data_IF_394261097691
#
_entry.id   IF_394261097691
#
_cell.length_a   1.000
_cell.length_b   1.000
_cell.length_c   1.000
_cell.angle_alpha   90.00
_cell.angle_beta   90.00
_cell.angle_gamma   90.00
#
_symmetry.space_group_name_H-M   'P 1'
#
loop_
_entity.id
_entity.type
_entity.pdbx_description
1 polymer ?
#
# COMPACT_ATOMS: atom_id res chain seq x y z
N UNK A 1 -36.70 -2.88 -18.64
CA UNK A 1 -35.61 -2.16 -18.04
C UNK A 1 -35.65 -2.31 -16.42
N UNK A 2 -36.14 -3.16 -16.11
CA UNK A 2 -36.31 -3.58 -14.48
C UNK A 2 -35.09 -4.20 -14.09
N UNK A 3 -34.56 -5.38 -15.13
CA UNK A 3 -33.77 -6.84 -14.86
C UNK A 3 -32.30 -6.53 -14.76
N UNK A 4 -31.62 -5.08 -15.51
CA UNK A 4 -30.36 -5.08 -15.65
C UNK A 4 -29.59 -4.66 -14.34
N UNK A 5 -30.96 -3.85 -13.24
CA UNK A 5 -30.63 -3.50 -11.84
C UNK A 5 -30.24 -4.60 -11.01
N UNK A 6 -31.14 -5.18 -10.69
CA UNK A 6 -31.54 -6.79 -9.80
C UNK A 6 -30.18 -7.29 -9.99
N UNK A 7 -29.57 -7.59 -11.40
CA UNK A 7 -28.41 -8.54 -11.56
C UNK A 7 -27.04 -7.94 -11.21
N UNK A 8 -26.79 -6.69 -11.01
CA UNK A 8 -26.07 -6.18 -10.48
C UNK A 8 -25.58 -5.37 -9.35
N UNK A 9 -26.97 -5.51 -8.25
CA UNK A 9 -26.81 -5.42 -6.98
C UNK A 9 -26.64 -6.96 -6.35
N UNK A 10 -27.18 -7.72 -6.39
CA UNK A 10 -26.90 -9.52 -6.29
C UNK A 10 -25.47 -9.46 -6.69
N UNK A 11 -24.88 -9.10 -7.51
CA UNK A 11 -23.42 -9.18 -7.85
C UNK A 11 -22.34 -8.47 -6.99
N UNK A 12 -22.79 -7.43 -6.47
CA UNK A 12 -21.85 -6.87 -5.16
C UNK A 12 -22.11 -7.06 -3.97
N UNK A 13 -23.15 -7.64 -3.54
CA UNK A 13 -23.29 -7.85 -1.87
C UNK A 13 -22.71 -9.35 -1.88
N UNK A 14 -22.65 -10.07 -3.17
CA UNK A 14 -21.50 -11.12 -2.99
C UNK A 14 -20.44 -11.03 -2.90
N UNK A 15 -19.85 -9.66 -3.65
CA UNK A 15 -18.18 -9.24 -3.57
C UNK A 15 -18.14 -9.39 -2.40
N UNK A 16 -18.75 -7.82 -1.45
CA UNK A 16 -18.64 -7.20 -0.25
C UNK A 16 -18.35 -8.71 0.88
N UNK A 17 -19.31 -9.61 0.62
CA UNK A 17 -19.67 -10.89 1.32
C UNK A 17 -17.85 -11.42 1.24
N UNK A 18 -17.62 -12.00 0.39
CA UNK A 18 -16.68 -12.73 -0.46
C UNK A 18 -15.05 -12.04 0.23
N UNK A 19 -15.24 -10.69 0.23
CA UNK A 19 -13.72 -9.78 0.69
C UNK A 19 -14.23 -9.80 2.42
N UNK A 20 -14.64 -9.93 3.06
CA UNK A 20 -15.42 -9.46 4.29
C UNK A 20 -14.92 -10.84 5.27
N UNK A 21 -15.48 -12.15 4.39
CA UNK A 21 -14.97 -13.46 4.76
C UNK A 21 -13.33 -13.13 4.84
N UNK A 22 -13.12 -13.21 3.93
CA UNK A 22 -11.17 -13.46 3.74
C UNK A 22 -11.07 -12.12 5.07
N UNK A 23 -11.33 -11.42 4.83
CA UNK A 23 -10.47 -10.12 6.08
C UNK A 23 -10.87 -11.42 7.61
N UNK A 24 -11.84 -11.62 7.79
CA UNK A 24 -12.23 -12.80 9.02
C UNK A 24 -10.89 -13.93 9.21
N UNK A 25 -10.94 -14.77 7.68
CA UNK A 25 -9.50 -15.63 7.92
C UNK A 25 -8.68 -15.38 8.12
N UNK A 26 -8.01 -14.24 7.81
CA UNK A 26 -6.86 -13.04 8.29
C UNK A 26 -6.61 -13.16 9.45
N UNK A 27 -7.92 -12.14 10.21
CA UNK A 27 -8.20 -11.99 11.52
C UNK A 27 -8.06 -13.12 12.30
N UNK A 28 -8.40 -14.39 11.73
CA UNK A 28 -8.51 -15.67 13.13
C UNK A 28 -7.18 -15.71 12.58
N UNK A 29 -6.29 -16.34 11.71
CA UNK A 29 -5.10 -16.62 11.33
C UNK A 29 -4.29 -15.82 12.51
N UNK A 30 -4.11 -14.11 12.15
CA UNK A 30 -3.47 -13.73 13.60
C UNK A 30 -3.53 -13.99 14.96
N UNK A 31 -4.88 -13.86 14.66
CA UNK A 31 -5.19 -14.17 16.56
C UNK A 31 -4.96 -15.32 17.25
N UNK A 32 -5.03 -16.38 16.47
CA UNK A 32 -4.73 -18.01 16.85
C UNK A 32 -2.92 -17.81 16.87
N UNK A 33 -2.32 -17.07 16.21
CA UNK A 33 -1.03 -16.93 16.12
C UNK A 33 -0.26 -16.01 17.32
N UNK A 34 -1.46 -15.13 17.72
CA UNK A 34 -0.96 -14.42 18.63
C UNK A 34 -0.86 -15.22 20.46
N UNK A 35 -1.88 -16.43 20.01
CA UNK A 35 -2.71 -17.06 21.44
C UNK A 35 -1.45 -18.44 21.24
N UNK A 36 -1.12 -18.79 20.38
CA UNK A 36 0.03 -20.16 20.23
C UNK A 36 1.72 -19.80 20.81
N UNK A 37 1.56 -18.46 19.95
CA UNK A 37 3.08 -18.00 19.59
C UNK A 37 3.72 -16.72 20.35
N UNK A 38 2.43 -16.12 20.59
CA UNK A 38 2.78 -14.74 21.83
C UNK A 38 3.23 -13.57 20.58
N UNK A 39 2.56 -13.94 19.73
CA UNK A 39 3.49 -13.08 18.41
C UNK A 39 2.33 -11.55 18.11
N UNK A 40 3.09 -10.32 18.56
CA UNK A 40 2.07 -9.26 18.27
C UNK A 40 1.48 -9.11 17.06
N UNK A 41 0.15 -8.38 16.45
CA UNK A 41 0.07 -8.35 15.58
C UNK A 41 -0.79 -6.67 15.41
N UNK A 42 -1.07 -6.16 14.19
CA UNK A 42 -2.34 -5.09 14.08
C UNK A 42 -3.68 -5.77 13.35
N UNK A 43 -4.35 -5.59 14.09
CA UNK A 43 -5.80 -5.60 12.89
C UNK A 43 -6.38 -3.97 12.88
N UNK A 44 -6.27 -3.49 12.03
CA UNK A 44 -6.89 -1.80 11.87
C UNK A 44 -8.23 -2.02 11.96
N UNK A 45 -9.04 -1.11 13.04
CA UNK A 45 -10.68 -1.15 12.77
C UNK A 45 -11.19 -0.79 11.87
N UNK A 46 -9.82 0.13 10.90
CA UNK A 46 -10.62 0.23 9.84
C UNK A 46 -11.36 -0.27 8.77
N UNK A 47 -10.71 -1.56 8.74
CA UNK A 47 -10.52 -2.70 8.11
C UNK A 47 -12.26 -3.44 8.61
N UNK A 48 -12.75 -3.45 9.81
CA UNK A 48 -13.71 -3.90 10.31
C UNK A 48 -14.96 -3.18 9.97
N UNK A 49 -14.82 -2.11 9.68
CA UNK A 49 -15.78 -0.83 8.70
C UNK A 49 -15.40 -0.66 7.42
N UNK A 50 -14.82 -1.29 6.70
CA UNK A 50 -14.38 -0.98 5.79
C UNK A 50 -15.61 -1.27 4.30
N UNK A 51 -15.91 0.34 3.67
CA UNK A 51 -16.92 0.02 2.59
C UNK A 51 -16.25 -0.42 1.48
N UNK A 52 -15.86 -2.04 0.87
CA UNK A 52 -14.84 -2.22 -0.22
C UNK A 52 -15.62 -1.01 -1.87
N UNK A 53 -16.90 -0.90 -1.47
CA UNK A 53 -17.64 -0.05 -2.65
C UNK A 53 -16.92 1.55 -3.45
N UNK A 54 -16.27 1.36 -2.19
CA UNK A 54 -15.71 2.94 -2.12
C UNK A 54 -14.34 3.50 -2.20
N UNK A 55 -13.87 2.13 -1.89
CA UNK A 55 -12.33 1.97 -1.99
C UNK A 55 -12.06 2.26 -3.64
N UNK A 56 -11.23 3.55 -3.72
CA UNK A 56 -10.93 3.87 -4.98
C UNK A 56 -8.20 3.80 -5.12
N UNK A 57 -8.65 3.80 -4.29
CA UNK A 57 -6.77 3.64 -4.58
C UNK A 57 -6.39 2.27 -3.01
N UNK A 58 -5.26 1.41 -3.36
CA UNK A 58 -4.65 0.64 -2.24
C UNK A 58 -3.15 1.22 -2.22
N UNK A 59 -2.91 1.19 -0.70
CA UNK A 59 -1.75 1.64 -0.19
C UNK A 59 -1.21 0.48 0.90
N UNK A 60 0.31 0.20 0.23
CA UNK A 60 1.05 -1.06 1.06
C UNK A 60 2.00 -0.99 1.83
N UNK A 61 2.34 -0.92 3.13
CA UNK A 61 3.40 -1.19 3.78
C UNK A 61 3.88 -2.27 3.99
N UNK A 62 4.90 -2.07 4.95
CA UNK A 62 5.72 -3.57 5.40
C UNK A 62 4.87 -4.34 5.97
N UNK A 63 5.45 -3.59 7.56
CA UNK A 63 4.54 -4.52 8.58
C UNK A 63 4.15 -3.11 9.43
N UNK A 64 3.19 -3.34 10.63
CA UNK A 64 3.33 -2.42 11.38
C UNK A 64 4.15 -2.52 12.49
N UNK A 65 4.45 -0.88 12.81
CA UNK A 65 5.52 -0.13 13.70
C UNK A 65 4.44 -0.08 15.36
N UNK A 66 5.16 0.59 15.91
CA UNK A 66 5.46 0.77 17.57
C UNK A 66 4.30 1.83 17.94
N UNK A 67 3.72 2.72 17.00
CA UNK A 67 2.25 3.38 17.25
C UNK A 67 1.02 2.90 16.79
N UNK A 68 1.72 1.86 15.19
CA UNK A 68 0.15 1.49 14.73
C UNK A 68 -0.38 0.19 15.57
N UNK A 69 0.70 -0.24 16.32
CA UNK A 69 0.62 -1.34 17.31
C UNK A 69 -0.26 -0.93 18.60
N UNK A 70 0.29 0.22 18.98
CA UNK A 70 -0.85 1.17 20.44
C UNK A 70 -1.65 1.70 19.70
N UNK A 71 -1.81 2.23 19.00
CA UNK A 71 -3.30 2.41 18.30
C UNK A 71 -3.83 1.61 17.35
N UNK A 72 -3.58 0.51 17.28
CA UNK A 72 -4.76 -0.28 16.83
C UNK A 72 -5.17 0.35 15.46
N UNK A 73 -4.26 1.06 14.75
CA UNK A 73 -4.54 1.43 13.56
C UNK A 73 -3.24 1.42 12.25
N UNK A 74 -3.36 1.34 10.59
CA UNK A 74 -1.98 1.42 10.12
C UNK A 74 -1.54 3.11 9.34
N UNK A 75 -0.52 2.86 9.21
CA UNK A 75 -0.05 4.45 8.92
C UNK A 75 -0.52 5.45 9.48
N UNK A 76 -0.07 5.04 10.73
CA UNK A 76 -0.47 6.35 12.18
C UNK A 76 0.50 7.77 11.56
N UNK A 77 -0.68 9.08 11.53
CA UNK A 77 -0.17 9.80 11.56
C UNK A 77 0.80 10.67 12.72
N UNK A 78 1.19 9.82 13.66
CA UNK A 78 2.47 10.50 14.53
C UNK A 78 3.51 9.92 13.84
N UNK A 79 3.98 8.80 13.02
CA UNK A 79 5.17 8.32 12.20
C UNK A 79 5.20 9.57 10.99
N UNK A 80 6.08 10.11 10.69
CA UNK A 80 6.44 11.33 10.05
C UNK A 80 6.21 10.58 8.30
N UNK A 81 7.09 9.13 8.32
CA UNK A 81 6.70 8.57 6.58
C UNK A 81 5.34 8.52 6.05
N UNK A 82 4.29 8.19 7.84
CA UNK A 82 3.26 7.87 7.23
C UNK A 82 2.02 8.68 7.27
N UNK A 83 2.88 10.35 8.08
CA UNK A 83 2.20 11.18 7.95
C UNK A 83 2.51 11.78 6.17
N UNK A 84 3.81 11.90 5.60
CA UNK A 84 3.74 12.19 4.39
C UNK A 84 3.05 11.89 3.87
N UNK A 85 3.01 10.63 3.42
CA UNK A 85 1.75 9.30 2.60
C UNK A 85 0.46 9.84 2.67
N UNK A 86 -0.04 10.12 4.21
CA UNK A 86 -1.22 10.74 4.39
C UNK A 86 -1.71 12.20 3.54
N UNK A 87 -0.34 12.87 3.87
CA UNK A 87 -0.71 14.25 3.28
C UNK A 87 -0.51 14.17 1.53
N UNK A 88 0.03 13.60 1.07
CA UNK A 88 0.08 13.10 -0.59
C UNK A 88 -1.31 12.88 -1.05
N UNK A 89 -1.65 11.64 -0.29
CA UNK A 89 -3.11 11.22 -0.78
C UNK A 89 -4.31 11.92 -0.18
N UNK A 90 -4.38 13.00 0.48
CA UNK A 90 -5.39 13.39 1.08
C UNK A 90 -5.50 14.52 -0.04
N UNK A 91 -4.65 15.06 -0.05
CA UNK A 91 -4.92 16.26 -1.79
C UNK A 91 -5.60 15.42 -2.97
N UNK A 92 -4.87 14.33 -3.40
CA UNK A 92 -5.39 13.61 -4.82
C UNK A 92 -7.41 12.96 -4.20
N UNK A 93 -7.24 12.35 -2.90
CA UNK A 93 -8.58 11.57 -2.49
C UNK A 93 -9.54 12.37 -1.92
N UNK A 94 -9.35 13.51 -1.75
CA UNK A 94 -9.96 14.45 -0.79
C UNK A 94 -9.99 14.16 1.22
N UNK A 95 -9.97 15.32 1.82
CA UNK A 95 -9.47 14.89 3.18
C UNK A 95 -10.28 14.61 3.78
N UNK A 96 -11.61 14.76 3.91
CA UNK A 96 -12.64 13.59 4.59
C UNK A 96 -12.91 12.24 4.45
N UNK A 97 -12.44 11.94 3.22
CA UNK A 97 -12.83 10.10 2.53
C UNK A 97 -11.24 10.12 2.35
N UNK A 98 -10.44 10.21 2.73
CA UNK A 98 -9.16 9.45 2.48
C UNK A 98 -9.26 7.55 2.97
N UNK A 99 -9.65 7.68 4.36
CA UNK A 99 -10.06 6.42 4.68
C UNK A 99 -10.79 5.66 4.52
N UNK A 100 -12.12 6.14 3.74
CA UNK A 100 -12.81 5.43 3.06
C UNK A 100 -12.99 4.98 1.86
N UNK A 101 -11.79 5.60 0.94
CA UNK A 101 -11.20 5.65 -0.31
C UNK A 101 -10.25 4.71 -0.68
N UNK A 102 -9.25 4.99 0.93
CA UNK A 102 -8.22 4.46 0.54
C UNK A 102 -8.01 3.42 1.44
N UNK A 103 -7.74 2.02 0.84
CA UNK A 103 -7.58 0.52 1.63
C UNK A 103 -6.20 0.93 1.70
N UNK A 104 -5.48 0.78 3.14
CA UNK A 104 -4.55 0.92 3.58
C UNK A 104 -4.06 -0.51 4.41
N UNK A 105 -3.03 -1.20 3.67
CA UNK A 105 -2.87 -2.51 4.04
C UNK A 105 -1.08 -2.78 4.74
N UNK A 106 -0.82 -3.80 5.37
CA UNK A 106 0.40 -4.19 5.34
C UNK A 106 0.65 -5.37 4.64
N UNK A 107 1.98 -5.59 4.13
CA UNK A 107 2.78 -7.11 3.59
C UNK A 107 2.58 -8.06 4.47
N UNK A 108 2.54 -7.63 5.71
CA UNK A 108 2.37 -8.63 6.92
C UNK A 108 1.67 -7.98 8.37
N UNK A 109 0.79 -7.98 8.65
CA UNK A 109 0.23 -7.53 9.98
C UNK A 109 0.93 -7.78 11.20
N UNK A 110 2.15 -8.64 11.42
CA UNK A 110 3.18 -9.12 12.48
C UNK A 110 3.77 -7.75 12.27
N UNK A 111 3.40 -7.26 14.30
CA UNK A 111 3.95 -6.27 15.14
C UNK A 111 5.90 -6.39 15.07
N UNK A 112 6.68 -5.38 14.62
CA UNK A 112 8.01 -5.37 15.34
C UNK A 112 8.68 -4.02 15.37
N UNK A 113 9.70 -3.67 16.40
CA UNK A 113 9.81 -1.84 16.32
C UNK A 113 10.75 -1.85 14.85
N UNK A 114 11.46 -3.00 14.19
CA UNK A 114 12.18 -2.48 12.89
C UNK A 114 11.66 -3.82 12.13
N UNK A 115 11.80 -3.95 10.62
CA UNK A 115 11.54 -4.68 9.89
C UNK A 115 12.23 -5.90 10.07
N UNK A 116 13.41 -5.52 10.20
CA UNK A 116 14.76 -6.72 10.38
C UNK A 116 14.23 -7.93 11.71
N UNK A 117 13.35 -7.58 12.58
CA UNK A 117 13.01 -8.49 13.21
C UNK A 117 12.12 -9.02 13.18
N UNK A 118 11.43 -9.12 11.80
CA UNK A 118 10.16 -10.56 10.92
C UNK A 118 11.34 -11.85 10.98
N UNK A 119 12.81 -11.57 11.44
CA UNK A 119 13.87 -12.74 11.31
C UNK A 119 13.33 -13.78 11.94
N UNK A 120 12.96 -13.78 13.06
CA UNK A 120 12.77 -14.47 14.31
C UNK A 120 11.11 -15.26 13.84
N UNK A 121 10.62 -14.76 13.00
CA UNK A 121 9.26 -15.29 12.64
C UNK A 121 9.54 -15.84 11.56
N UNK A 122 10.42 -15.55 10.16
CA UNK A 122 10.77 -16.23 9.68
C UNK A 122 11.09 -17.86 9.54
N UNK A 123 11.33 -18.39 10.78
CA UNK A 123 11.93 -19.48 10.97
C UNK A 123 10.76 -20.69 11.02
N UNK A 124 9.80 -19.69 11.31
CA UNK A 124 8.68 -20.79 11.84
C UNK A 124 7.36 -20.56 11.08
N UNK A 125 7.94 -20.47 9.75
CA UNK A 125 6.35 -20.34 8.64
C UNK A 125 5.88 -19.34 8.68
N UNK A 126 5.18 -19.06 9.72
CA UNK A 126 4.18 -17.77 9.84
C UNK A 126 4.08 -16.65 9.19
N UNK A 127 5.53 -16.07 8.91
CA UNK A 127 5.62 -14.86 8.23
C UNK A 127 5.28 -15.30 6.79
N UNK A 128 6.32 -16.69 6.46
CA UNK A 128 4.95 -16.66 4.97
C UNK A 128 3.82 -16.71 4.57
N UNK A 129 3.14 -17.40 5.75
CA UNK A 129 1.64 -17.49 5.53
C UNK A 129 0.92 -16.67 5.55
N UNK A 130 1.68 -15.42 6.77
CA UNK A 130 0.82 -14.05 6.72
C UNK A 130 1.10 -13.53 5.38
N UNK A 131 2.28 -13.85 4.59
CA UNK A 131 2.32 -12.71 3.46
C UNK A 131 1.01 -13.31 2.18
N UNK A 132 1.16 -15.03 2.30
CA UNK A 132 0.16 -15.59 1.24
C UNK A 132 -1.33 -15.10 1.25
N UNK A 133 -1.29 -15.18 2.79
CA UNK A 133 -3.04 -14.43 2.64
C UNK A 133 -3.50 -13.25 2.40
N UNK A 134 -2.23 -12.18 2.73
CA UNK A 134 -2.41 -10.65 2.51
C UNK A 134 -2.14 -10.65 1.12
N UNK A 135 -1.31 -11.41 0.20
CA UNK A 135 -1.43 -10.77 -0.77
C UNK A 135 -2.31 -12.09 -1.44
N UNK A 136 -2.89 -12.96 -1.09
CA UNK A 136 -4.33 -13.76 -1.92
C UNK A 136 -5.29 -12.59 -1.65
N UNK A 137 -5.23 -11.77 -0.75
CA UNK A 137 -6.59 -10.60 -0.16
C UNK A 137 -7.08 -9.79 -1.37
N UNK A 138 -4.73 -9.22 -1.75
CA UNK A 138 -4.49 -7.73 -2.86
C UNK A 138 -5.49 -8.80 -4.00
N UNK A 139 -5.42 -9.99 -4.50
CA UNK A 139 -5.21 -10.34 -5.76
C UNK A 139 -6.91 -10.49 -6.10
N UNK A 140 -7.64 -10.91 -4.49
CA UNK A 140 -8.75 -11.51 -4.63
C UNK A 140 -9.84 -10.00 -4.98
N UNK A 141 -9.19 -9.00 -4.36
CA UNK A 141 -9.85 -7.57 -4.55
C UNK A 141 -9.87 -6.99 -5.61
N UNK A 142 -8.49 -7.42 -6.71
CA UNK A 142 -8.60 -6.46 -7.62
C UNK A 142 -9.05 -7.44 -8.81
N UNK A 143 -9.46 -8.21 -8.57
CA UNK A 143 -10.23 -9.70 -9.70
C UNK A 143 -11.39 -8.40 -9.97
N UNK A 144 -11.73 -7.94 -8.45
CA UNK A 144 -13.11 -7.76 -8.13
C UNK A 144 -13.52 -5.76 -8.84
N UNK A 145 -12.13 -5.27 -8.27
CA UNK A 145 -12.00 -3.85 -8.35
C UNK A 145 -10.54 -3.44 -8.95
N UNK A 146 -10.38 -2.92 -10.22
CA UNK A 146 -9.55 -2.76 -10.63
C UNK A 146 -9.04 -1.24 -10.48
N UNK A 147 -8.47 -0.99 -9.05
CA UNK A 147 -7.98 0.38 -8.76
C UNK A 147 -6.48 0.02 -8.71
N UNK A 148 -6.12 1.63 -8.77
CA UNK A 148 -4.61 1.64 -7.69
C UNK A 148 -4.06 0.98 -6.74
N UNK A 149 -2.68 0.39 -6.87
CA UNK A 149 -1.67 -0.09 -5.89
C UNK A 149 -0.84 0.42 -5.73
N UNK A 150 -0.39 1.27 -5.03
CA UNK A 150 1.11 1.62 -4.34
C UNK A 150 1.50 0.74 -3.67
N UNK A 151 2.38 -0.10 -3.29
CA UNK A 151 3.34 -0.93 -2.69
C UNK A 151 4.36 -0.11 -2.28
N UNK A 152 4.26 0.27 -0.94
CA UNK A 152 5.52 1.43 -0.28
C UNK A 152 6.81 0.21 0.09
N UNK A 153 8.07 -0.01 -1.03
CA UNK A 153 9.29 -0.37 -0.67
C UNK A 153 10.61 -0.06 -0.27
N UNK A 154 11.10 -1.01 0.27
CA UNK A 154 12.73 -0.72 0.85
C UNK A 154 13.13 -1.44 0.31
N UNK A 155 13.72 -1.34 -0.47
CA UNK A 155 14.55 -2.15 -2.08
C UNK A 155 15.80 -2.91 -1.02
N UNK A 156 16.73 -2.16 0.02
CA UNK A 156 17.23 -3.45 0.77
C UNK A 156 16.57 -4.45 1.44
N UNK A 157 15.60 -4.35 2.05
CA UNK A 157 14.61 -5.37 3.30
C UNK A 157 14.21 -6.39 1.98
N UNK A 158 14.22 -6.74 0.33
CA UNK A 158 13.38 -7.65 -0.47
C UNK A 158 13.23 -8.96 0.77
N UNK A 159 14.27 -9.37 1.09
CA UNK A 159 14.36 -10.85 1.56
C UNK A 159 13.36 -11.36 2.43
N UNK A 160 12.30 -10.26 3.38
CA UNK A 160 11.30 -10.55 4.06
C UNK A 160 10.61 -10.61 3.57
N UNK A 161 9.96 -10.27 2.41
CA UNK A 161 8.81 -9.72 1.66
C UNK A 161 8.48 -10.78 0.71
N UNK A 162 9.38 -11.77 0.17
CA UNK A 162 10.03 -12.04 -0.91
C UNK A 162 8.71 -13.41 -1.23
N UNK A 163 8.05 -14.07 -0.14
CA UNK A 163 7.18 -14.76 -0.40
C UNK A 163 5.91 -13.66 -1.05
N UNK A 164 5.67 -12.49 -0.13
CA UNK A 164 4.33 -11.65 -0.82
C UNK A 164 4.58 -11.45 -2.28
N UNK A 165 5.72 -10.88 -2.51
CA UNK A 165 6.34 -10.86 -4.07
C UNK A 165 6.10 -11.77 -5.17
N UNK A 166 6.53 -12.85 -4.51
CA UNK A 166 6.21 -14.37 -4.91
C UNK A 166 5.22 -14.95 -5.34
N UNK A 167 3.99 -14.48 -4.20
CA UNK A 167 2.33 -14.75 -4.69
C UNK A 167 1.63 -13.89 -5.80
N UNK A 168 2.29 -12.47 -5.47
CA UNK A 168 1.61 -11.73 -6.67
C UNK A 168 2.65 -12.15 -8.30
N UNK A 169 3.65 -12.54 -8.07
CA UNK A 169 4.08 -12.46 -9.51
C UNK A 169 3.55 -14.10 -10.08
N UNK A 170 3.32 -14.80 -9.46
CA UNK A 170 3.10 -16.65 -9.51
C UNK A 170 1.57 -16.33 -9.60
N UNK A 171 0.39 -15.63 -9.11
CA UNK A 171 -1.09 -15.44 -9.50
C UNK A 171 -1.38 -14.70 -10.76
N UNK A 172 -0.43 -13.68 -11.27
CA UNK A 172 -0.62 -12.51 -12.02
C UNK A 172 0.03 -12.94 -13.16
N UNK A 173 -0.05 -14.73 -14.51
CA UNK A 173 0.04 -14.90 -15.03
C UNK A 173 -0.29 -13.83 -16.37
N UNK A 174 -1.67 -13.43 -15.37
CA UNK A 174 -2.64 -12.38 -16.51
C UNK A 174 -1.79 -10.94 -16.36
N UNK A 175 -1.01 -10.53 -17.07
CA UNK A 175 -0.23 -9.47 -16.97
C UNK A 175 -0.97 -7.93 -16.66
N UNK A 176 -1.70 -8.47 -17.09
CA UNK A 176 -3.41 -7.08 -17.06
C UNK A 176 -3.95 -6.25 -15.85
N UNK A 177 -3.31 -7.75 -14.35
CA UNK A 177 -3.20 -6.93 -13.26
C UNK A 177 -1.80 -6.12 -13.02
N UNK A 178 -0.94 -6.66 -13.27
CA UNK A 178 0.28 -5.62 -12.65
C UNK A 178 0.21 -4.49 -13.35
N UNK A 179 -0.32 -4.02 -14.37
CA UNK A 179 -0.56 -2.51 -14.62
C UNK A 179 -1.22 -1.38 -13.83
N UNK A 180 -1.71 -1.74 -12.81
CA UNK A 180 -2.75 -0.85 -11.11
C UNK A 180 -1.60 -1.14 -10.51
N UNK A 181 -0.78 -1.73 -10.51
CA UNK A 181 0.41 -1.76 -9.45
C UNK A 181 1.61 -1.07 -9.43
N UNK A 182 2.04 -0.06 -8.24
CA UNK A 182 3.13 1.11 -8.33
C UNK A 182 3.95 0.24 -7.11
N UNK A 183 5.37 0.16 -7.07
CA UNK A 183 6.42 -0.19 -6.57
C UNK A 183 7.25 0.89 -5.63
N UNK A 184 6.82 2.17 -4.96
CA UNK A 184 7.81 2.91 -5.00
C UNK A 184 8.69 3.14 -3.64
N UNK A 185 9.56 3.76 -4.02
CA UNK A 185 10.50 3.70 -2.50
C UNK A 185 9.42 4.80 -0.80
N UNK A 186 10.18 4.11 -0.19
CA UNK A 186 9.75 4.19 1.08
C UNK A 186 9.78 5.92 1.44
N UNK A 187 8.51 6.23 2.41
CA UNK A 187 8.39 7.79 2.62
C UNK A 187 9.42 8.41 3.21
N UNK A 188 9.98 7.43 4.05
CA UNK A 188 10.85 7.60 5.23
C UNK A 188 12.34 8.90 4.64
N UNK A 189 12.47 9.70 5.53
CA UNK A 189 13.78 10.62 5.07
C UNK A 189 13.20 11.03 3.67
N UNK A 190 12.28 11.06 3.39
CA UNK A 190 11.79 11.71 1.80
C UNK A 190 12.13 10.87 0.28
N UNK A 191 12.61 9.73 1.11
CA UNK A 191 13.08 9.19 0.02
C UNK A 191 12.16 8.58 -1.49
N UNK A 192 11.24 8.90 -1.23
CA UNK A 192 9.64 8.98 -2.13
C UNK A 192 10.32 10.30 -3.23
N UNK A 193 11.11 11.59 -2.96
CA UNK A 193 11.22 12.44 -3.87
C UNK A 193 12.47 12.76 -4.05
N UNK A 194 13.64 11.25 -3.88
CA UNK A 194 14.73 11.14 -4.48
C UNK A 194 14.99 10.21 -5.40
N UNK A 195 16.15 10.46 -6.02
CA UNK A 195 16.69 9.47 -7.12
C UNK A 195 17.10 8.80 -6.23
N UNK A 196 17.18 7.28 -6.63
CA UNK A 196 17.87 5.87 -6.20
C UNK A 196 18.69 4.96 -7.25
N UNK A 197 18.62 3.48 -6.88
CA UNK A 197 19.65 2.90 -7.61
C UNK A 197 18.65 2.38 -9.05
N UNK A 198 17.45 2.42 -8.86
CA UNK A 198 16.33 1.90 -10.02
C UNK A 198 16.20 3.19 -10.74
N UNK A 199 17.02 3.08 -12.15
CA UNK A 199 17.07 3.93 -13.56
C UNK A 199 15.58 4.41 -13.76
N UNK A 200 14.83 3.74 -14.00
CA UNK A 200 13.53 3.86 -14.17
C UNK A 200 13.12 5.28 -13.53
N UNK A 201 12.84 5.03 -12.34
CA UNK A 201 12.43 5.74 -11.26
C UNK A 201 12.84 7.10 -11.32
N UNK A 202 14.34 7.09 -11.26
CA UNK A 202 15.29 8.35 -11.89
C UNK A 202 14.78 9.47 -12.99
N UNK A 203 14.17 8.37 -13.87
CA UNK A 203 14.04 9.21 -15.04
C UNK A 203 12.45 9.78 -15.16
N UNK A 204 11.85 9.19 -14.54
CA UNK A 204 10.21 9.63 -14.20
C UNK A 204 10.56 10.96 -13.22
N UNK A 205 11.44 11.20 -11.91
CA UNK A 205 11.35 12.20 -10.94
C UNK A 205 11.84 13.47 -12.49
N UNK A 206 13.17 12.95 -13.19
CA UNK A 206 13.84 13.77 -13.56
C UNK A 206 12.55 14.52 -14.90
N UNK A 207 11.69 13.71 -15.32
CA UNK A 207 10.76 14.56 -16.15
C UNK A 207 10.05 15.00 -15.53
N UNK A 208 9.75 14.97 -14.35
CA UNK A 208 8.57 15.62 -13.18
C UNK A 208 9.30 17.00 -13.01
N UNK A 209 10.20 16.99 -12.84
CA UNK A 209 11.41 18.02 -12.78
C UNK A 209 11.87 18.92 -14.01
N UNK A 210 11.65 18.79 -15.12
CA UNK A 210 11.65 19.25 -16.09
C UNK A 210 10.17 20.19 -16.39
N UNK A 211 9.04 19.79 -16.23
CA UNK A 211 8.14 20.01 -15.81
C UNK A 211 7.61 21.30 -14.66
N UNK A 212 8.46 21.13 -13.39
CA UNK A 212 8.35 21.78 -12.17
C UNK A 212 9.83 21.96 -11.66
N UNK A 213 10.86 22.76 -12.47
CA UNK A 213 11.80 23.22 -12.26
C UNK A 213 12.41 23.89 -10.70
N UNK A 214 11.05 24.75 -10.28
CA UNK A 214 11.19 25.51 -8.62
C UNK A 214 10.96 24.27 -7.46
N UNK A 215 10.84 22.93 -8.05
CA UNK A 215 10.45 21.94 -7.02
C UNK A 215 11.93 21.74 -7.19
N UNK A 216 13.42 21.52 -7.98
CA UNK A 216 14.60 20.95 -7.73
C UNK A 216 15.71 21.56 -6.93
N UNK A 217 16.09 20.33 -6.24
CA UNK A 217 17.03 20.39 -5.16
C UNK A 217 18.32 20.68 -6.16
N UNK A 218 19.66 20.87 -5.74
CA UNK A 218 20.99 20.80 -6.02
C UNK A 218 21.29 19.61 -6.36
N UNK A 219 20.64 18.49 -5.80
CA UNK A 219 21.27 16.91 -5.92
C UNK A 219 20.10 16.64 -7.16
N UNK A 220 19.44 17.47 -7.83
CA UNK A 220 18.48 16.95 -8.83
C UNK A 220 17.25 15.96 -8.39
N UNK A 221 17.20 16.05 -6.69
CA UNK A 221 15.95 15.74 -6.10
C UNK A 221 14.89 16.59 -6.33
N UNK A 222 13.64 15.82 -6.13
CA UNK A 222 12.67 16.90 -5.72
C UNK A 222 12.14 17.35 -3.71
N UNK A 223 12.17 18.74 -4.21
CA UNK A 223 12.28 19.16 -2.30
C UNK A 223 11.15 19.23 -1.89
N UNK A 224 10.93 18.19 -0.73
CA UNK A 224 9.66 17.92 -0.31
C UNK A 224 9.17 18.56 0.55
N UNK A 225 10.04 19.82 0.99
CA UNK A 225 9.47 20.80 1.56
C UNK A 225 8.92 22.03 0.16
N UNK A 226 9.73 22.23 -0.14
CA UNK A 226 9.24 22.94 -1.61
C UNK A 226 7.68 22.20 -2.45
N UNK A 227 7.44 21.10 -2.08
CA UNK A 227 6.35 20.48 -2.90
C UNK A 227 5.16 20.52 -1.49
N UNK A 228 5.56 20.57 -0.21
CA UNK A 228 4.13 20.64 0.45
C UNK A 228 3.65 21.69 0.85
N UNK A 229 4.84 22.76 0.86
CA UNK A 229 4.48 24.18 0.83
C UNK A 229 3.44 24.53 0.01
N UNK A 230 3.53 24.07 -0.94
CA UNK A 230 2.47 24.87 -2.48
C UNK A 230 1.07 24.20 -2.00
N UNK A 231 1.05 23.16 -1.64
CA UNK A 231 -0.17 22.35 -1.35
C UNK A 231 -0.89 22.51 -2.64
N UNK A 232 -0.58 22.61 -4.15
CA UNK A 232 -0.70 22.37 -5.59
C UNK A 232 -1.65 20.60 -6.04
N UNK A 233 -2.88 21.16 -6.26
CA UNK A 233 -3.52 19.92 -6.17
C UNK A 233 -2.96 19.32 -7.35
N UNK A 234 -2.71 20.31 -8.36
CA UNK A 234 -2.61 19.66 -9.70
C UNK A 234 -0.68 19.55 -10.21
N UNK A 235 -0.08 19.62 -8.87
CA UNK A 235 1.34 19.26 -8.60
C UNK A 235 1.04 18.05 -7.90
N UNK A 236 0.33 17.71 -7.17
CA UNK A 236 0.12 16.38 -6.64
C UNK A 236 -0.16 15.39 -7.32
N UNK A 237 -1.16 15.77 -7.92
CA UNK A 237 -2.13 14.87 -8.51
C UNK A 237 -0.80 14.33 -9.91
N UNK A 238 -0.16 15.36 -10.77
CA UNK A 238 0.58 14.72 -11.18
C UNK A 238 2.09 14.50 -11.23
N UNK A 239 1.91 14.21 -10.16
CA UNK A 239 3.45 13.57 -9.46
C UNK A 239 3.02 12.08 -9.02
N UNK A 240 1.51 11.90 -8.73
CA UNK A 240 0.53 10.82 -8.34
C UNK A 240 0.81 9.69 -9.60
N UNK A 241 0.45 10.40 -10.50
CA UNK A 241 -0.01 10.01 -11.86
C UNK A 241 1.39 9.52 -13.02
N UNK A 242 2.06 11.07 -12.77
CA UNK A 242 3.59 10.40 -13.69
C UNK A 242 4.48 10.05 -12.93
N UNK A 243 4.77 9.76 -11.58
CA UNK A 243 5.75 9.14 -10.91
C UNK A 243 5.19 8.14 -10.26
N UNK A 244 4.62 8.04 -9.20
CA UNK A 244 4.04 7.18 -8.61
C UNK A 244 3.62 5.83 -9.76
N UNK A 245 2.45 6.07 -10.23
CA UNK A 245 1.69 5.17 -11.16
C UNK A 245 2.35 4.54 -11.81
N UNK A 246 3.14 5.48 -12.19
CA UNK A 246 4.05 5.26 -13.83
C UNK A 246 5.50 4.34 -13.29
N UNK A 247 5.76 4.12 -11.92
CA UNK A 247 6.55 3.39 -11.41
C UNK A 247 5.84 1.42 -11.05
N UNK A 248 5.49 1.46 -12.62
CA UNK A 248 4.98 -0.31 -12.36
C UNK A 248 5.65 -1.28 -11.84
N UNK A 249 5.68 -2.21 -10.92
CA UNK A 249 6.03 -3.22 -10.42
C UNK A 249 6.82 -4.26 -11.41
N UNK A 250 6.50 -4.10 -13.11
CA UNK A 250 7.04 -4.55 -14.31
C UNK A 250 8.99 -3.93 -14.83
N UNK A 251 8.51 -2.72 -13.08
CA UNK A 251 10.21 -1.94 -14.00
C UNK A 251 11.06 -2.91 -12.91
N UNK A 252 10.96 -3.84 -12.10
CA UNK A 252 11.53 -4.43 -11.05
C UNK A 252 12.00 -5.64 -11.02
#
# INVERSE_FOLDING_TARGET
MANSLTSSYESKENMNEKLRKKLEEIKSFFLKTKEEYWIDYVFSKELENIDFDKIEAILIGDNPWEKEFKNNEFFSSEWKAWKMARDLFKVIYWDECFQKNVLILNKTLFHTNRTHQLKKWSEIELLKESQILLADFLIDFLNEKKVPVVIVWFAEMNWFFKEYFSILKEKWKDAQLLKYISVTPHFSLSKIFCKNWNEHWNNLIENFLEKYPYLKTPNWNISSKAFYVLQDKKIFEDFFQNVILKQNILCY
#
